data_IF_053639811982
#
_entry.id   IF_053639811982
#
_cell.length_a   1.000
_cell.length_b   1.000
_cell.length_c   1.000
_cell.angle_alpha   90.00
_cell.angle_beta   90.00
_cell.angle_gamma   90.00
#
_symmetry.space_group_name_H-M   'P 1'
#
loop_
_entity.id
_entity.type
_entity.pdbx_description
1 polymer ?
#
# COMPACT_ATOMS: atom_id res chain seq x y z
N UNK A 1 0.23 4.23 26.57
CA UNK A 1 0.52 3.15 25.31
C UNK A 1 1.09 3.24 23.96
N UNK A 2 2.42 3.20 23.31
CA UNK A 2 2.49 3.62 22.22
C UNK A 2 1.51 2.85 21.17
N UNK A 3 0.63 3.43 20.80
CA UNK A 3 -0.23 3.06 19.30
C UNK A 3 0.37 2.35 18.13
N UNK A 4 0.12 1.35 17.74
CA UNK A 4 0.68 0.68 16.55
C UNK A 4 -0.23 0.64 14.99
N UNK A 5 0.30 0.50 14.14
CA UNK A 5 -0.67 0.18 13.27
C UNK A 5 -0.65 -1.04 12.33
N UNK A 6 -1.41 -1.49 11.78
CA UNK A 6 -1.03 -2.91 10.84
C UNK A 6 -2.04 -2.49 9.58
N UNK A 7 -1.29 -2.25 8.81
CA UNK A 7 -2.03 -2.54 7.11
C UNK A 7 -1.60 -3.38 6.05
N UNK A 8 -2.82 -4.17 5.71
CA UNK A 8 -2.47 -5.41 5.09
C UNK A 8 -3.05 -4.46 3.76
N UNK A 9 -2.00 -4.51 2.68
CA UNK A 9 -1.68 -3.87 1.64
C UNK A 9 -0.99 -5.20 0.18
N UNK A 10 -2.13 -6.55 0.78
CA UNK A 10 -1.48 -7.63 0.03
C UNK A 10 -2.85 -8.32 -1.15
N UNK A 11 -2.47 -8.98 -1.58
CA UNK A 11 -3.80 -9.92 -2.82
C UNK A 11 -3.13 -9.85 -4.07
N UNK A 12 -3.79 -10.69 -5.07
CA UNK A 12 -3.47 -10.80 -6.41
C UNK A 12 -3.85 -9.83 -7.97
N UNK A 13 -4.38 -8.72 -7.07
CA UNK A 13 -4.90 -7.48 -8.41
C UNK A 13 -5.75 -8.16 -9.39
N UNK A 14 -5.91 -9.08 -9.47
CA UNK A 14 -7.09 -9.74 -10.52
C UNK A 14 -8.52 -8.55 -11.12
N UNK A 15 -8.96 -8.32 -10.13
CA UNK A 15 -10.36 -7.30 -10.36
C UNK A 15 -9.87 -6.06 -11.08
N UNK A 16 -8.44 -5.59 -10.72
CA UNK A 16 -7.92 -4.31 -11.19
C UNK A 16 -6.83 -4.88 -12.77
N UNK A 17 -6.86 -6.66 -13.20
CA UNK A 17 -6.11 -6.14 -14.51
C UNK A 17 -7.28 -5.89 -15.55
N UNK A 18 -6.16 -5.30 -16.84
CA UNK A 18 -4.63 -5.59 -17.07
C UNK A 18 -3.56 -4.73 -16.15
N UNK A 19 -4.17 -3.64 -15.28
CA UNK A 19 -3.45 -2.47 -14.68
C UNK A 19 -2.13 -2.99 -13.58
N UNK A 20 -2.94 -3.98 -13.07
CA UNK A 20 -1.94 -4.83 -12.18
C UNK A 20 -0.81 -6.18 -12.42
N UNK A 21 -0.67 -5.77 -14.23
CA UNK A 21 0.52 -6.44 -14.62
C UNK A 21 1.51 -5.28 -14.94
N UNK A 22 1.26 -3.87 -14.70
CA UNK A 22 2.21 -2.80 -14.83
C UNK A 22 2.86 -2.56 -13.31
N UNK A 23 2.01 -2.59 -12.40
CA UNK A 23 2.01 -1.70 -11.21
C UNK A 23 1.24 -3.07 -9.91
N UNK A 24 1.92 -3.01 -8.81
CA UNK A 24 1.57 -3.52 -7.80
C UNK A 24 -0.34 -2.53 -6.92
N UNK A 25 -1.44 -3.46 -7.36
CA UNK A 25 -2.40 -2.94 -6.69
C UNK A 25 -2.78 -1.64 -5.78
N UNK A 26 -1.76 -1.30 -4.97
CA UNK A 26 -1.68 -0.56 -3.67
C UNK A 26 -0.86 0.28 -4.09
N UNK A 27 -0.06 0.28 -5.43
CA UNK A 27 0.61 1.59 -6.08
C UNK A 27 -0.16 1.85 -7.04
N UNK A 28 -1.22 2.04 -7.61
CA UNK A 28 -1.71 2.10 -8.41
C UNK A 28 -2.19 3.76 -8.08
N UNK A 29 -2.35 4.81 -9.26
CA UNK A 29 -2.17 5.98 -8.81
C UNK A 29 -3.96 6.57 -8.94
N UNK A 30 -4.57 7.24 -7.46
CA UNK A 30 -5.21 7.77 -7.74
C UNK A 30 -5.05 9.47 -7.54
N UNK A 31 -5.30 9.99 -8.40
CA UNK A 31 -4.98 11.48 -8.77
C UNK A 31 -3.69 11.27 -8.92
N UNK A 32 -2.57 12.43 -8.07
CA UNK A 32 -1.55 12.42 -8.11
C UNK A 32 -0.35 11.75 -7.30
N UNK A 33 -1.23 10.73 -6.34
CA UNK A 33 -0.75 9.79 -5.49
C UNK A 33 -0.81 8.29 -5.79
N UNK A 34 -0.32 7.31 -5.28
CA UNK A 34 -0.37 5.91 -5.07
C UNK A 34 -1.61 5.20 -3.86
N UNK A 35 -2.85 4.61 -4.10
CA UNK A 35 -3.65 4.33 -3.25
C UNK A 35 -3.04 4.27 -1.92
N UNK A 36 -2.27 3.53 -1.20
CA UNK A 36 -1.47 3.13 -0.27
C UNK A 36 -1.18 4.80 0.39
N UNK A 37 -1.35 5.82 -0.20
CA UNK A 37 -0.86 6.98 0.54
C UNK A 37 -2.12 7.53 1.16
N UNK A 38 -3.21 7.15 0.84
CA UNK A 38 -4.45 7.79 1.27
C UNK A 38 -4.40 6.84 2.61
N UNK A 39 -4.37 5.29 2.66
CA UNK A 39 -4.69 4.56 3.90
C UNK A 39 -3.30 5.33 4.95
N UNK A 40 -1.85 5.56 4.32
CA UNK A 40 -0.98 5.83 5.17
C UNK A 40 -1.15 7.08 5.68
N UNK A 41 -1.75 8.14 5.26
CA UNK A 41 -2.14 9.66 5.46
C UNK A 41 -3.66 9.29 6.58
N UNK A 42 -4.04 8.96 6.25
CA UNK A 42 -4.76 8.60 7.97
C UNK A 42 -4.26 8.06 9.23
N UNK A 43 -3.33 6.82 8.56
CA UNK A 43 -3.34 6.28 9.95
C UNK A 43 -1.47 7.58 10.79
N UNK A 44 -1.34 8.20 10.00
CA UNK A 44 -0.17 9.87 10.35
C UNK A 44 -1.33 10.34 11.13
N UNK A 45 -2.08 11.13 10.22
CA UNK A 45 -3.22 12.00 10.87
C UNK A 45 -3.91 11.39 12.57
N UNK A 46 -4.06 10.49 12.38
CA UNK A 46 -4.28 9.68 13.98
C UNK A 46 -3.00 9.89 15.00
N UNK A 47 -1.92 10.20 14.58
CA UNK A 47 -0.69 10.06 15.34
C UNK A 47 0.29 9.20 15.58
N UNK A 48 0.07 7.63 14.69
CA UNK A 48 0.54 6.30 14.99
C UNK A 48 1.37 6.84 13.64
N UNK A 49 2.88 6.50 14.71
CA UNK A 49 4.19 6.41 14.15
C UNK A 49 4.77 4.74 14.13
N UNK A 50 4.31 4.34 14.74
CA UNK A 50 4.94 2.73 14.31
C UNK A 50 3.63 2.12 13.96
N UNK A 51 4.32 1.50 11.90
CA UNK A 51 3.10 1.16 11.39
C UNK A 51 3.85 -0.22 10.68
N UNK A 52 3.25 -1.16 10.46
CA UNK A 52 3.51 -2.12 9.85
C UNK A 52 3.06 -2.61 8.90
N UNK A 53 3.84 -2.78 7.70
CA UNK A 53 2.73 -3.00 6.37
C UNK A 53 3.03 -4.91 5.97
N UNK A 54 1.91 -5.27 5.30
CA UNK A 54 1.90 -6.53 5.00
C UNK A 54 1.61 -6.49 3.94
N UNK A 55 2.41 -7.44 3.17
CA UNK A 55 1.80 -7.35 1.39
C UNK A 55 2.22 -8.82 1.19
N UNK A 56 1.99 -8.71 -0.17
CA UNK A 56 2.54 -10.31 -1.04
C UNK A 56 3.98 -10.37 -1.26
N UNK A 57 4.04 -11.66 -2.34
CA UNK A 57 5.49 -11.47 -2.78
C UNK A 57 5.45 -10.54 -4.03
N UNK A 58 4.54 -9.45 -4.34
CA UNK A 58 4.78 -8.85 -5.76
C UNK A 58 5.54 -7.66 -4.61
N UNK A 59 6.17 -7.15 -3.66
CA UNK A 59 6.35 -6.25 -3.13
C UNK A 59 7.81 -5.83 -3.68
N UNK A 60 8.89 -7.05 -4.15
CA UNK A 60 10.01 -6.80 -4.44
C UNK A 60 10.39 -6.63 -5.89
N UNK A 61 9.20 -6.21 -6.67
CA UNK A 61 9.44 -5.57 -7.77
C UNK A 61 9.15 -3.64 -7.64
N UNK A 62 8.76 -3.44 -6.21
CA UNK A 62 8.79 -2.19 -6.03
C UNK A 62 10.27 -1.60 -5.97
N UNK A 63 11.19 -2.38 -5.74
CA UNK A 63 12.89 -1.65 -5.38
C UNK A 63 13.71 -2.08 -6.79
N UNK A 64 13.16 -2.24 -8.06
CA UNK A 64 13.60 -2.39 -8.95
C UNK A 64 13.29 -0.87 -9.64
N UNK A 65 12.20 0.24 -9.15
CA UNK A 65 11.76 1.62 -9.79
C UNK A 65 12.81 2.63 -9.06
#
# INVERSE_FOLDING_TARGET
MKVKAILVAGGHGSRLYPFTNITQKTLLPIYDRPVIDYALGTIRRAGIKNITIISNQFIGRLQSM
#
